data_IF_276776951464
#
_entry.id   IF_276776951464
#
_cell.length_a   1.000
_cell.length_b   1.000
_cell.length_c   1.000
_cell.angle_alpha   90.00
_cell.angle_beta   90.00
_cell.angle_gamma   90.00
#
_symmetry.space_group_name_H-M   'P 1'
#
loop_
_entity.id
_entity.type
_entity.pdbx_description
1 polymer ?
#
# COMPACT_ATOMS: atom_id res chain seq x y z
N UNK A 1 6.52 -20.52 9.94
CA UNK A 1 6.04 -19.42 10.75
C UNK A 1 5.09 -18.88 11.18
N UNK A 2 4.99 -17.95 12.08
CA UNK A 2 3.79 -17.67 13.17
C UNK A 2 3.18 -16.35 13.25
N UNK A 3 2.63 -15.72 12.52
CA UNK A 3 2.17 -14.23 12.19
C UNK A 3 0.79 -13.54 13.10
N UNK A 4 1.75 -12.71 13.67
CA UNK A 4 0.90 -11.29 13.52
C UNK A 4 -0.07 -10.38 13.13
N UNK A 5 -1.19 -10.60 12.89
CA UNK A 5 -1.61 -9.83 11.59
C UNK A 5 -2.41 -8.76 12.22
N UNK A 6 -2.08 -7.48 12.25
CA UNK A 6 -3.01 -6.33 13.15
C UNK A 6 -3.47 -5.78 12.02
N UNK A 7 -5.17 -5.17 12.47
CA UNK A 7 -6.03 -4.73 11.38
C UNK A 7 -6.91 -5.81 10.68
N UNK A 8 -7.87 -5.81 10.85
CA UNK A 8 -8.99 -6.91 10.02
C UNK A 8 -10.07 -5.75 9.58
N UNK A 9 -9.71 -4.86 8.49
CA UNK A 9 -10.43 -4.32 7.65
C UNK A 9 -10.42 -4.67 6.58
N UNK A 10 -10.79 -4.26 5.21
CA UNK A 10 -10.72 -4.66 3.90
C UNK A 10 -9.62 -5.40 3.49
N UNK A 11 -8.46 -4.65 3.93
CA UNK A 11 -6.96 -5.53 3.31
C UNK A 11 -6.81 -6.37 3.94
N UNK A 12 -7.12 -6.27 5.55
CA UNK A 12 -6.46 -7.66 6.70
C UNK A 12 -7.69 -8.75 6.25
N UNK A 13 -8.96 -8.46 6.23
CA UNK A 13 -9.99 -9.47 6.04
C UNK A 13 -8.98 -10.25 4.56
N UNK A 14 -8.99 -9.69 3.07
CA UNK A 14 -8.21 -10.60 2.19
C UNK A 14 -6.93 -10.66 2.53
N UNK A 15 -6.18 -10.81 3.16
CA UNK A 15 -4.68 -11.48 3.46
C UNK A 15 -5.31 -12.67 4.43
N UNK A 16 -6.14 -12.70 5.51
CA UNK A 16 -6.22 -13.38 5.97
C UNK A 16 -7.37 -15.15 5.33
N UNK A 17 -8.19 -14.43 4.09
CA UNK A 17 -8.42 -15.24 2.76
C UNK A 17 -7.24 -16.01 1.93
N UNK A 18 -6.18 -15.03 1.97
CA UNK A 18 -5.36 -15.38 0.93
C UNK A 18 -4.61 -16.73 1.70
N UNK A 19 -4.01 -15.83 2.86
CA UNK A 19 -3.65 -17.13 3.43
C UNK A 19 -3.62 -18.36 4.11
N UNK A 20 -5.58 -18.58 4.27
CA UNK A 20 -6.03 -19.58 4.36
C UNK A 20 -5.72 -20.78 3.58
N UNK A 21 -5.10 -20.67 2.45
CA UNK A 21 -5.15 -21.43 1.04
C UNK A 21 -3.46 -21.30 0.94
N UNK A 22 -2.67 -21.35 2.13
CA UNK A 22 -1.13 -21.35 2.07
C UNK A 22 -0.84 -22.09 3.21
N UNK A 23 -0.05 -22.45 3.27
CA UNK A 23 0.30 -23.70 4.49
C UNK A 23 1.91 -23.74 4.84
N UNK A 24 2.54 -22.27 4.45
CA UNK A 24 4.09 -22.08 4.65
C UNK A 24 4.31 -21.72 6.41
N UNK A 25 2.88 -21.26 7.11
CA UNK A 25 2.89 -20.68 8.39
C UNK A 25 1.97 -22.04 9.19
N UNK A 26 2.37 -21.59 10.47
CA UNK A 26 1.76 -22.50 11.23
C UNK A 26 0.68 -22.49 11.81
N UNK A 27 0.48 -20.72 12.73
CA UNK A 27 -0.94 -20.61 13.24
C UNK A 27 -0.76 -18.67 12.65
N UNK A 28 -2.20 -17.96 12.32
CA UNK A 28 -2.19 -16.88 12.48
C UNK A 28 -2.90 -16.38 13.27
N UNK A 29 -2.57 -15.42 13.84
CA UNK A 29 -3.62 -14.25 14.95
C UNK A 29 -3.58 -12.56 14.25
N UNK A 30 -5.39 -12.85 14.03
CA UNK A 30 -5.96 -11.72 13.35
C UNK A 30 -6.32 -11.47 14.69
N UNK A 31 -5.78 -9.85 14.53
CA UNK A 31 -6.17 -8.80 15.88
C UNK A 31 -6.67 -7.16 14.96
N UNK A 32 -7.70 -6.97 16.19
CA UNK A 32 -8.51 -5.52 15.69
C UNK A 32 -8.52 -5.12 17.26
N UNK A 33 -8.89 -3.61 16.73
CA UNK A 33 -9.32 -3.26 18.04
C UNK A 33 -10.80 -3.25 18.33
N UNK A 34 -11.62 -3.32 16.98
CA UNK A 34 -13.02 -4.08 17.29
C UNK A 34 -12.80 -5.80 17.33
N UNK A 35 -12.75 -6.00 18.40
CA UNK A 35 -12.84 -7.71 17.92
C UNK A 35 -13.35 -8.64 17.41
N UNK A 36 -14.83 -7.79 17.01
CA UNK A 36 -16.04 -8.86 16.22
C UNK A 36 -15.51 -8.84 14.81
N UNK A 37 -14.76 -7.47 14.11
CA UNK A 37 -14.31 -8.08 12.93
C UNK A 37 -12.59 -8.85 12.89
N UNK A 38 -12.33 -8.97 13.83
CA UNK A 38 -11.32 -10.14 13.41
C UNK A 38 -11.74 -11.31 13.96
N UNK A 39 -12.72 -11.44 14.88
CA UNK A 39 -13.60 -12.69 14.55
C UNK A 39 -14.31 -13.16 13.35
N UNK A 40 -15.43 -12.13 12.59
CA UNK A 40 -15.81 -12.38 11.56
C UNK A 40 -14.82 -12.86 10.42
N UNK A 41 -13.87 -11.80 10.43
CA UNK A 41 -12.42 -12.70 9.19
C UNK A 41 -12.15 -13.74 9.50
N UNK A 42 -11.51 -14.33 10.32
CA UNK A 42 -11.48 -15.81 11.07
C UNK A 42 -12.54 -16.63 10.67
N UNK A 43 -13.69 -16.62 11.02
CA UNK A 43 -15.02 -16.99 11.18
C UNK A 43 -15.70 -17.40 9.66
N UNK A 44 -15.29 -16.51 8.70
CA UNK A 44 -15.57 -16.47 7.20
C UNK A 44 -14.44 -17.78 7.16
N UNK A 45 -13.17 -18.69 7.41
CA UNK A 45 -12.82 -19.57 7.17
C UNK A 45 -13.61 -20.84 7.25
N UNK A 46 -14.50 -20.86 8.00
CA UNK A 46 -14.88 -22.36 8.36
C UNK A 46 -13.76 -22.87 9.05
N UNK A 47 -13.60 -24.58 8.39
CA UNK A 47 -12.88 -25.39 8.67
C UNK A 47 -11.38 -25.04 8.12
N UNK A 48 -11.04 -24.29 7.89
CA UNK A 48 -9.62 -23.63 7.16
C UNK A 48 -9.07 -22.41 8.42
N UNK A 49 -9.98 -22.02 8.91
CA UNK A 49 -9.33 -21.24 9.79
C UNK A 49 -8.96 -21.95 10.97
N UNK A 50 -8.56 -23.20 11.34
CA UNK A 50 -8.21 -23.90 12.56
C UNK A 50 -7.01 -23.31 12.38
N UNK A 51 -6.05 -22.63 12.13
CA UNK A 51 -4.70 -22.34 12.28
C UNK A 51 -4.98 -20.66 12.89
N UNK A 52 -6.11 -20.25 12.88
CA UNK A 52 -6.80 -18.90 12.89
C UNK A 52 -6.74 -18.46 14.33
N UNK A 53 -6.69 -17.09 14.63
CA UNK A 53 -7.09 -16.85 16.33
C UNK A 53 -7.43 -15.49 16.06
N UNK A 54 -9.01 -15.08 16.58
CA UNK A 54 -8.88 -13.31 16.31
C UNK A 54 -8.52 -13.17 17.85
N UNK A 55 -8.42 -12.37 17.90
CA UNK A 55 -7.72 -11.48 19.01
C UNK A 55 -8.19 -9.81 18.78
N UNK A 56 -8.24 -9.41 20.30
CA UNK A 56 -8.35 -7.79 20.37
C UNK A 56 -7.21 -7.12 20.65
N UNK A 57 -6.80 -5.76 20.07
CA UNK A 57 -5.33 -4.89 20.29
C UNK A 57 -5.57 -3.78 20.31
N UNK A 58 -5.14 -2.69 20.88
CA UNK A 58 -5.25 -1.41 20.32
C UNK A 58 -3.75 -1.06 19.84
N UNK A 59 -3.59 -0.87 18.67
CA UNK A 59 -2.44 -1.00 17.62
C UNK A 59 -1.66 0.45 18.05
N UNK A 60 -2.23 1.37 18.78
CA UNK A 60 -1.52 2.36 19.41
C UNK A 60 -1.05 2.49 20.96
N UNK A 61 -1.19 1.02 21.45
CA UNK A 61 -0.70 0.32 22.93
C UNK A 61 0.62 -0.66 22.23
N UNK A 62 1.84 0.20 22.12
CA UNK A 62 3.13 -0.74 21.60
C UNK A 62 3.55 -2.12 22.51
N UNK A 63 3.04 -1.90 24.13
CA UNK A 63 3.06 -2.84 25.27
C UNK A 63 2.04 -4.04 25.05
N UNK A 64 1.19 -3.52 24.77
CA UNK A 64 -0.18 -4.44 24.53
C UNK A 64 0.31 -5.96 23.07
N UNK A 65 0.90 -4.76 22.18
CA UNK A 65 1.09 -5.56 20.98
C UNK A 65 2.18 -6.65 21.13
N UNK A 66 3.28 -6.24 22.07
CA UNK A 66 4.23 -6.61 22.43
C UNK A 66 4.43 -7.88 23.12
N UNK A 67 2.96 -7.70 23.89
CA UNK A 67 2.60 -8.95 24.92
C UNK A 67 2.01 -9.96 23.96
N UNK A 68 1.44 -9.55 22.93
CA UNK A 68 0.63 -10.40 21.92
C UNK A 68 1.48 -11.12 20.69
N UNK A 69 2.47 -10.81 20.95
CA UNK A 69 3.25 -10.86 20.00
C UNK A 69 4.03 -12.35 20.66
N UNK A 70 4.33 -12.10 22.09
CA UNK A 70 5.16 -12.76 22.85
C UNK A 70 4.22 -14.33 22.98
N UNK A 71 2.84 -13.55 23.88
CA UNK A 71 2.10 -14.99 24.05
C UNK A 71 1.55 -15.71 22.81
N UNK A 72 1.81 -15.59 21.54
CA UNK A 72 0.93 -16.20 20.68
C UNK A 72 2.55 -16.70 20.27
N UNK A 73 3.84 -16.26 20.40
CA UNK A 73 4.94 -16.82 19.93
C UNK A 73 4.93 -16.24 18.14
N UNK A 74 5.08 -15.48 18.16
CA UNK A 74 4.65 -14.69 16.31
C UNK A 74 6.11 -14.56 16.23
N UNK A 75 6.73 -14.53 15.44
CA UNK A 75 7.95 -14.69 14.35
C UNK A 75 7.74 -13.10 13.45
N UNK A 76 6.36 -12.32 13.22
CA UNK A 76 6.39 -11.61 12.29
C UNK A 76 4.76 -10.88 12.74
N UNK A 77 5.49 -9.57 12.72
CA UNK A 77 4.46 -8.48 12.57
C UNK A 77 3.65 -7.93 11.27
N UNK A 78 2.52 -8.10 10.56
CA UNK A 78 2.25 -7.87 9.46
C UNK A 78 0.86 -6.65 10.01
N UNK A 79 1.01 -5.61 9.35
CA UNK A 79 0.88 -4.05 9.61
C UNK A 79 -0.13 -4.16 8.54
N UNK A 80 -1.72 -4.09 8.70
CA UNK A 80 -2.59 -3.92 7.93
C UNK A 80 -3.67 -3.08 8.77
N UNK A 81 -3.42 -2.05 9.04
CA UNK A 81 -3.67 -1.06 9.83
C UNK A 81 -3.58 0.45 8.91
N UNK A 82 -4.07 1.74 9.46
CA UNK A 82 -3.98 2.91 8.85
C UNK A 82 -2.95 3.46 8.99
N UNK A 83 -2.15 4.32 8.41
CA UNK A 83 -0.55 4.76 8.64
C UNK A 83 -0.11 5.37 9.92
N UNK A 84 -1.23 5.83 10.37
CA UNK A 84 -1.09 6.39 11.62
C UNK A 84 -0.75 5.58 13.19
N UNK A 85 -0.65 4.28 12.33
CA UNK A 85 -0.45 3.27 13.43
C UNK A 85 0.74 2.47 12.85
N UNK A 86 1.29 2.59 11.89
CA UNK A 86 3.01 2.69 11.88
C UNK A 86 3.95 2.30 12.38
N UNK A 87 4.34 3.54 13.26
CA UNK A 87 5.41 3.85 13.98
C UNK A 87 5.10 2.94 15.74
N UNK A 88 3.77 2.82 16.02
CA UNK A 88 3.68 2.41 16.94
C UNK A 88 3.93 0.59 16.91
N UNK A 89 3.61 -0.14 15.70
CA UNK A 89 3.78 -1.24 15.50
C UNK A 89 4.87 -1.55 15.10
N UNK A 90 5.67 -0.72 14.61
CA UNK A 90 7.27 -0.93 13.96
C UNK A 90 7.61 -1.00 14.90
N UNK A 91 7.65 -0.10 16.05
CA UNK A 91 8.49 -0.32 17.26
C UNK A 91 8.19 -1.68 18.41
N UNK A 92 6.49 -1.76 18.39
CA UNK A 92 6.33 -3.09 18.85
C UNK A 92 7.42 -4.39 18.69
N UNK A 93 7.09 -4.41 16.64
CA UNK A 93 7.92 -5.68 16.01
C UNK A 93 9.31 -5.18 16.90
N UNK A 94 9.84 -4.42 16.92
CA UNK A 94 11.70 -4.27 17.35
C UNK A 94 11.54 -4.94 18.58
N UNK A 95 10.85 -4.49 19.78
CA UNK A 95 11.04 -4.51 20.65
C UNK A 95 10.34 -6.23 21.18
N UNK A 96 9.80 -6.56 20.85
CA UNK A 96 9.38 -7.97 20.35
C UNK A 96 10.76 -8.55 19.80
N UNK A 97 11.44 -8.22 18.98
CA UNK A 97 12.50 -9.16 18.33
C UNK A 97 12.04 -9.87 17.41
N UNK A 98 10.54 -9.45 16.87
CA UNK A 98 10.36 -9.91 15.38
C UNK A 98 10.33 -9.49 14.30
N UNK A 99 9.97 -9.99 13.01
CA UNK A 99 10.29 -9.43 11.99
C UNK A 99 8.63 -8.33 11.46
N UNK A 100 8.56 -7.33 11.03
CA UNK A 100 8.07 -6.75 10.56
C UNK A 100 7.58 -6.73 8.83
N UNK A 101 5.84 -6.57 8.53
CA UNK A 101 5.43 -6.12 7.46
C UNK A 101 4.61 -5.01 7.30
N UNK A 102 4.97 -3.78 6.03
CA UNK A 102 3.51 -2.81 6.60
C UNK A 102 3.39 -2.58 4.94
N UNK A 103 2.52 -2.75 4.67
CA UNK A 103 1.46 -2.14 2.96
C UNK A 103 1.94 -0.50 2.76
N UNK A 104 2.40 0.41 4.04
CA UNK A 104 1.64 1.51 3.71
C UNK A 104 3.23 2.56 5.21
N UNK A 105 4.28 3.03 4.50
CA UNK A 105 5.04 3.93 5.21
C UNK A 105 4.59 5.30 6.66
N UNK A 106 4.89 5.08 7.29
CA UNK A 106 5.30 6.46 8.15
C UNK A 106 4.85 7.97 7.22
N UNK A 107 3.93 8.32 7.80
CA UNK A 107 3.30 9.71 6.73
C UNK A 107 4.24 10.78 6.69
N UNK A 108 3.99 11.64 6.10
CA UNK A 108 4.91 12.53 5.72
C UNK A 108 4.19 13.94 6.26
N UNK A 109 5.06 15.32 6.02
CA UNK A 109 4.66 16.47 6.43
C UNK A 109 5.67 17.23 5.13
N UNK A 110 4.64 18.17 4.51
CA UNK A 110 5.12 19.39 3.76
C UNK A 110 6.07 20.49 4.12
N UNK A 111 6.94 20.50 3.17
CA UNK A 111 7.90 21.34 3.79
C UNK A 111 7.22 22.77 4.00
N UNK A 112 7.72 23.51 5.14
CA UNK A 112 6.52 24.55 6.18
C UNK A 112 6.74 26.06 5.27
N UNK A 113 7.35 26.37 4.52
CA UNK A 113 7.52 27.63 3.77
C UNK A 113 8.39 27.13 2.73
N UNK A 114 7.82 26.38 1.61
CA UNK A 114 8.44 25.50 -0.04
C UNK A 114 7.87 24.44 -0.27
N UNK A 115 6.40 23.97 -0.10
CA UNK A 115 6.18 22.66 0.26
C UNK A 115 5.82 21.93 -1.53
N UNK A 116 6.25 22.70 -2.55
CA UNK A 116 5.96 22.74 -3.98
C UNK A 116 7.27 22.90 -4.99
N UNK A 117 8.85 22.74 -3.92
CA UNK A 117 9.68 22.65 -4.63
C UNK A 117 11.02 21.54 -3.49
N UNK A 118 10.69 21.70 -1.82
CA UNK A 118 11.52 20.67 -1.67
C UNK A 118 10.66 19.85 -0.76
N UNK A 119 11.29 19.06 -0.30
CA UNK A 119 10.24 17.83 0.38
C UNK A 119 10.42 18.26 2.41
N UNK A 120 10.03 17.98 3.05
CA UNK A 120 9.81 17.87 3.98
C UNK A 120 9.88 16.56 5.15
N UNK A 121 9.12 16.34 5.84
CA UNK A 121 9.55 14.68 6.03
C UNK A 121 8.50 13.85 5.02
N UNK A 122 9.13 12.79 4.62
CA UNK A 122 9.12 12.34 3.64
C UNK A 122 8.42 10.76 3.73
N UNK A 123 7.18 10.60 3.34
CA UNK A 123 7.02 9.25 3.53
C UNK A 123 8.29 7.73 3.96
N UNK A 124 7.88 6.89 5.23
CA UNK A 124 8.78 6.05 5.49
C UNK A 124 9.89 7.02 6.63
N UNK A 125 10.59 8.28 6.29
CA UNK A 125 11.24 9.11 7.34
C UNK A 125 11.71 8.37 8.52
N UNK A 126 10.51 8.37 9.27
CA UNK A 126 11.14 7.92 11.08
C UNK A 126 11.06 5.98 10.87
N UNK A 127 10.94 5.49 9.66
CA UNK A 127 11.01 4.06 9.78
C UNK A 127 12.56 3.83 9.35
N UNK A 128 12.94 4.66 8.60
CA UNK A 128 14.70 5.08 8.17
C UNK A 128 15.14 5.41 9.03
N UNK A 129 14.86 6.61 9.93
CA UNK A 129 15.69 6.56 11.18
C UNK A 129 16.15 5.65 12.22
N UNK A 130 15.55 4.46 11.76
CA UNK A 130 16.03 3.56 12.64
C UNK A 130 16.34 2.32 12.22
N UNK A 131 16.98 2.72 11.33
CA UNK A 131 17.17 1.12 10.36
C UNK A 131 18.74 0.38 10.99
N UNK A 132 19.60 1.43 11.98
CA UNK A 132 20.50 0.94 12.30
C UNK A 132 20.13 -0.78 13.76
N UNK A 133 18.77 0.37 14.30
CA UNK A 133 18.55 -0.22 15.61
C UNK A 133 17.99 -2.03 15.10
N UNK A 134 17.15 -1.67 13.53
CA UNK A 134 17.01 -2.70 12.93
C UNK A 134 17.81 -3.76 12.81
N UNK A 135 18.98 -3.09 11.94
CA UNK A 135 19.97 -4.30 11.77
C UNK A 135 20.99 -4.90 13.07
N UNK A 136 21.16 -4.06 13.99
CA UNK A 136 21.19 -4.46 14.80
C UNK A 136 20.54 -5.46 15.86
N UNK A 137 20.06 -5.54 15.61
CA UNK A 137 18.52 -6.61 16.10
C UNK A 137 18.57 -7.98 15.15
N UNK A 138 19.61 -7.87 14.27
CA UNK A 138 19.35 -8.86 12.96
C UNK A 138 17.86 -8.87 12.88
N UNK A 139 17.19 -8.46 12.54
CA UNK A 139 15.91 -8.40 12.20
C UNK A 139 15.10 -7.94 10.91
N UNK A 140 14.61 -8.38 9.93
CA UNK A 140 14.00 -7.35 8.74
C UNK A 140 12.72 -7.15 9.11
N UNK A 141 13.07 -5.37 8.76
CA UNK A 141 11.19 -5.00 8.63
C UNK A 141 11.25 -4.58 7.05
N UNK A 142 10.40 -5.30 6.38
CA UNK A 142 9.96 -5.07 4.93
C UNK A 142 9.17 -4.17 4.82
N UNK A 143 9.13 -2.91 4.28
CA UNK A 143 8.21 -1.92 4.74
C UNK A 143 7.59 -1.34 3.43
N UNK A 144 6.32 -0.81 3.00
CA UNK A 144 5.90 -0.80 1.42
C UNK A 144 5.33 -2.17 0.55
N UNK A 145 5.33 -3.35 1.36
CA UNK A 145 4.76 -4.42 0.46
C UNK A 145 3.02 -4.58 0.26
N UNK A 146 2.76 -4.00 -0.50
CA UNK A 146 1.52 -3.65 -1.12
C UNK A 146 1.40 -3.84 -2.58
N UNK A 147 0.33 -3.03 -3.36
CA UNK A 147 1.03 -3.34 -4.76
C UNK A 147 1.38 -1.79 -5.33
N UNK A 148 1.35 -0.54 -4.76
CA UNK A 148 2.09 0.64 -5.04
C UNK A 148 2.15 1.01 -3.61
N UNK A 149 2.99 1.31 -2.29
CA UNK A 149 4.24 0.61 -2.86
C UNK A 149 4.28 -1.23 -2.87
N UNK A 150 4.97 -1.80 -3.31
CA UNK A 150 5.43 -3.33 -3.35
C UNK A 150 5.18 -4.12 -4.56
N UNK A 151 4.54 -4.57 -5.34
CA UNK A 151 4.72 -4.93 -6.39
C UNK A 151 5.47 -4.18 -7.80
N UNK A 152 5.27 -2.79 -7.57
CA UNK A 152 5.62 -1.88 -8.47
C UNK A 152 7.00 -1.32 -8.62
N UNK A 153 7.66 -1.45 -6.85
CA UNK A 153 9.01 -1.79 -6.31
C UNK A 153 9.63 -2.89 -7.35
N UNK A 154 9.21 -4.23 -6.83
CA UNK A 154 9.99 -5.70 -7.39
C UNK A 154 9.51 -5.11 -8.88
N UNK A 155 8.86 -4.54 -9.61
CA UNK A 155 8.73 -4.81 -11.17
C UNK A 155 9.96 -4.40 -11.37
N UNK A 156 10.05 -2.77 -10.86
CA UNK A 156 11.05 -1.88 -10.95
C UNK A 156 12.28 -2.46 -10.47
N UNK A 157 12.92 -3.54 -9.65
CA UNK A 157 13.70 -3.75 -9.43
C UNK A 157 13.97 -5.12 -10.79
N UNK A 158 13.07 -5.59 -10.96
CA UNK A 158 13.33 -6.75 -12.25
C UNK A 158 13.47 -6.18 -13.29
N UNK A 159 12.98 -5.10 -13.71
CA UNK A 159 13.43 -3.98 -15.29
C UNK A 159 14.66 -4.07 -15.18
N UNK A 160 15.20 -3.19 -13.60
CA UNK A 160 17.05 -2.74 -13.59
C UNK A 160 17.87 -4.45 -13.47
N UNK A 161 17.48 -5.28 -13.17
CA UNK A 161 18.45 -6.35 -13.19
C UNK A 161 18.63 -7.21 -14.19
N UNK A 162 17.13 -7.37 -15.14
CA UNK A 162 16.78 -7.86 -16.66
C UNK A 162 16.26 -7.60 -17.79
N UNK A 163 16.18 -6.16 -17.76
CA UNK A 163 15.35 -5.79 -18.64
C UNK A 163 16.46 -4.36 -19.70
N UNK A 164 17.10 -3.78 -18.15
CA UNK A 164 18.00 -2.28 -18.81
C UNK A 164 19.51 -2.53 -18.33
N UNK A 165 20.33 -1.98 -19.29
CA UNK A 165 21.85 -1.83 -18.52
C UNK A 165 21.77 -0.56 -18.09
N UNK A 166 20.92 0.42 -18.67
CA UNK A 166 20.81 2.38 -17.98
C UNK A 166 19.01 2.58 -17.90
N UNK A 167 18.79 3.06 -17.34
CA UNK A 167 17.23 3.59 -16.91
C UNK A 167 17.26 5.16 -16.74
N UNK A 168 16.52 5.49 -18.19
CA UNK A 168 16.09 7.33 -17.83
C UNK A 168 15.12 7.17 -16.75
N UNK A 169 13.88 6.24 -16.63
CA UNK A 169 12.53 6.90 -15.92
C UNK A 169 12.09 5.29 -15.71
N UNK A 170 12.03 5.52 -14.31
CA UNK A 170 10.75 4.31 -13.72
C UNK A 170 9.72 5.80 -13.56
N UNK A 171 8.46 4.78 -14.19
CA UNK A 171 7.45 5.77 -13.66
C UNK A 171 6.24 4.80 -13.16
N UNK A 172 5.75 4.81 -12.36
CA UNK A 172 4.85 3.99 -11.34
C UNK A 172 3.34 4.40 -12.22
N UNK A 173 2.67 3.54 -12.82
CA UNK A 173 1.24 4.02 -12.88
C UNK A 173 0.19 3.52 -12.44
N UNK A 174 -0.96 3.95 -11.50
CA UNK A 174 -2.22 2.71 -10.89
C UNK A 174 -2.92 3.94 -11.91
N UNK A 175 -4.16 2.81 -12.03
CA UNK A 175 -4.97 2.85 -13.48
C UNK A 175 -6.16 1.96 -12.78
N UNK A 176 -7.47 2.45 -13.24
CA UNK A 176 -8.70 1.74 -13.62
C UNK A 176 -10.00 1.78 -14.20
N UNK A 177 -10.70 1.01 -14.66
CA UNK A 177 -11.62 1.41 -15.34
C UNK A 177 -13.08 0.98 -13.96
N UNK A 178 -12.57 1.02 -13.21
CA UNK A 178 -13.59 0.25 -12.10
C UNK A 178 -14.99 2.03 -11.65
N UNK A 179 -16.17 0.99 -11.98
CA UNK A 179 -17.57 1.47 -11.42
C UNK A 179 -18.29 1.05 -10.39
N UNK A 180 -18.85 1.80 -9.70
CA UNK A 180 -19.93 1.41 -8.57
C UNK A 180 -20.92 2.02 -8.53
N UNK A 181 -21.83 0.57 -9.15
CA UNK A 181 -23.44 1.19 -9.31
C UNK A 181 -24.43 1.79 -7.94
N UNK A 182 -25.09 2.34 -8.04
CA UNK A 182 -25.92 2.93 -7.07
C UNK A 182 -25.45 4.28 -5.99
N UNK A 183 -24.42 4.83 -6.55
CA UNK A 183 -23.18 5.92 -5.48
C UNK A 183 -23.01 6.86 -7.04
N UNK A 184 -23.59 8.26 -6.52
CA UNK A 184 -22.75 9.27 -7.58
C UNK A 184 -21.42 8.80 -7.13
N UNK A 185 -20.74 8.84 -5.91
CA UNK A 185 -19.14 8.80 -5.73
C UNK A 185 -18.99 7.76 -4.68
N UNK A 186 -18.22 6.50 -4.97
CA UNK A 186 -17.56 5.76 -4.25
C UNK A 186 -16.74 5.63 -4.36
N UNK A 187 -15.51 5.76 -3.23
CA UNK A 187 -14.17 5.54 -3.12
C UNK A 187 -13.72 3.86 -2.95
N UNK A 188 -13.05 3.43 -3.98
CA UNK A 188 -12.42 1.97 -4.13
C UNK A 188 -11.61 1.58 -3.26
N UNK A 189 -11.23 2.74 -2.20
CA UNK A 189 -9.96 2.60 -1.26
C UNK A 189 -10.41 3.48 -0.31
N UNK A 190 -9.78 3.42 1.02
CA UNK A 190 -9.30 4.49 1.95
C UNK A 190 -9.87 5.85 1.79
N UNK A 191 -10.90 7.01 1.14
CA UNK A 191 -11.06 8.12 1.15
C UNK A 191 -10.17 8.88 2.22
N UNK A 192 -10.14 8.79 3.55
CA UNK A 192 -9.28 9.42 4.48
C UNK A 192 -7.73 9.20 4.16
N UNK A 193 -7.43 8.09 3.58
CA UNK A 193 -5.78 8.14 2.43
C UNK A 193 -5.53 8.69 1.49
N UNK A 194 -6.64 8.53 0.47
CA UNK A 194 -6.86 9.06 -0.15
C UNK A 194 -7.28 10.20 -0.96
N UNK A 195 -7.72 11.26 0.32
CA UNK A 195 -7.43 12.85 0.76
C UNK A 195 -6.02 13.08 1.05
N UNK A 196 -5.29 11.98 1.51
CA UNK A 196 -3.69 12.43 1.83
C UNK A 196 -2.91 12.21 1.18
N UNK A 197 -2.93 11.26 0.49
CA UNK A 197 -2.03 11.50 -0.35
C UNK A 197 -1.85 12.51 -1.94
N UNK A 198 -3.25 12.43 -1.98
CA UNK A 198 -3.63 12.70 -3.58
C UNK A 198 -3.61 14.78 -3.27
N UNK A 199 -3.38 15.51 -2.12
CA UNK A 199 -3.71 17.07 -1.62
C UNK A 199 -2.46 16.91 -1.11
N UNK A 200 -1.81 16.02 -0.49
CA UNK A 200 -0.08 16.35 -0.12
C UNK A 200 0.47 16.59 -1.40
N UNK A 201 1.67 17.43 -1.25
CA UNK A 201 2.71 17.62 -2.49
C UNK A 201 3.16 16.25 -3.06
N UNK A 202 3.08 15.91 -4.28
CA UNK A 202 3.86 14.63 -4.72
C UNK A 202 5.29 14.95 -4.89
N UNK A 203 6.08 13.70 -4.56
CA UNK A 203 7.61 13.74 -4.50
C UNK A 203 8.06 13.15 -6.05
N UNK A 204 8.96 13.70 -6.41
CA UNK A 204 9.67 13.41 -7.38
C UNK A 204 10.99 12.87 -7.08
N UNK A 205 12.19 12.06 -7.71
CA UNK A 205 13.59 11.68 -7.64
C UNK A 205 14.01 11.93 -9.33
N UNK A 206 15.42 13.09 -8.76
CA UNK A 206 16.20 12.75 -10.08
C UNK A 206 17.47 12.81 -9.61
N UNK A 207 18.35 12.16 -10.73
CA UNK A 207 19.68 11.61 -9.93
C UNK A 207 20.39 12.65 -9.28
N UNK A 208 20.52 13.93 -10.63
CA UNK A 208 21.32 15.34 -10.06
C UNK A 208 20.38 16.21 -9.21
N UNK A 209 19.21 16.12 -8.69
CA UNK A 209 18.74 17.11 -7.90
C UNK A 209 17.96 16.17 -6.29
N UNK A 210 18.13 15.00 -6.15
CA UNK A 210 17.46 14.49 -5.24
C UNK A 210 15.84 14.29 -5.14
N UNK A 211 15.05 14.20 -3.99
CA UNK A 211 13.78 13.88 -4.10
C UNK A 211 13.44 15.74 -3.62
N UNK A 212 12.56 15.72 -4.60
CA UNK A 212 11.65 17.26 -4.39
C UNK A 212 10.15 16.94 -4.68
N UNK A 213 9.48 18.23 -4.38
CA UNK A 213 8.37 18.37 -4.26
C UNK A 213 7.64 19.11 -5.65
N UNK A 214 6.28 18.87 -6.17
CA UNK A 214 5.38 19.78 -6.95
C UNK A 214 4.12 19.57 -6.42
N UNK A 215 3.22 20.52 -7.17
CA UNK A 215 2.28 20.95 -6.66
C UNK A 215 1.44 19.46 -7.13
N UNK A 216 0.22 19.24 -6.27
CA UNK A 216 -0.97 18.53 -6.45
C UNK A 216 -1.37 18.37 -7.76
N UNK A 217 -1.59 17.22 -8.24
CA UNK A 217 -2.02 16.73 -10.09
C UNK A 217 -0.81 17.39 -11.03
N UNK A 218 0.24 17.80 -10.77
CA UNK A 218 0.92 18.11 -11.69
C UNK A 218 1.38 17.19 -12.23
N UNK A 219 2.11 17.68 -13.59
CA UNK A 219 2.39 16.71 -14.98
C UNK A 219 1.08 15.65 -15.90
N UNK A 220 0.16 16.28 -15.85
CA UNK A 220 -1.00 15.44 -16.63
C UNK A 220 -0.62 14.43 -17.69
N UNK A 221 -0.94 13.57 -18.24
CA UNK A 221 -0.56 12.50 -18.66
C UNK A 221 -1.83 11.54 -19.45
N UNK A 222 -1.85 11.51 -20.70
CA UNK A 222 -2.81 10.22 -20.89
C UNK A 222 -1.86 8.85 -20.88
N UNK A 223 -2.11 7.78 -19.90
CA UNK A 223 -1.68 6.58 -20.40
C UNK A 223 -2.61 5.63 -20.62
N UNK A 224 -2.25 4.38 -21.97
CA UNK A 224 -2.58 3.89 -22.07
C UNK A 224 -2.74 2.41 -21.11
N UNK A 225 -3.61 1.95 -20.63
CA UNK A 225 -3.67 0.70 -19.73
C UNK A 225 -3.98 -0.73 -20.49
N UNK A 226 -3.54 -1.67 -20.00
CA UNK A 226 -3.51 -3.04 -20.94
C UNK A 226 -4.57 -3.72 -20.54
N UNK A 227 -5.37 -4.89 -21.62
CA UNK A 227 -6.65 -5.45 -20.36
C UNK A 227 -7.78 -5.15 -20.85
N UNK A 228 -7.95 -4.19 -21.63
CA UNK A 228 -9.56 -3.45 -22.05
C UNK A 228 -9.59 -2.09 -21.17
N UNK A 229 -8.81 -1.75 -20.52
CA UNK A 229 -9.24 -0.54 -19.79
C UNK A 229 -8.54 0.87 -20.77
N UNK A 230 -7.82 0.91 -21.55
CA UNK A 230 -7.15 2.03 -22.15
C UNK A 230 -6.77 2.87 -21.86
N UNK A 231 -7.10 4.29 -22.56
CA UNK A 231 -6.51 5.72 -22.05
C UNK A 231 -6.81 6.24 -20.58
N UNK A 232 -6.22 5.91 -19.81
CA UNK A 232 -6.85 6.54 -18.63
C UNK A 232 -5.54 8.03 -18.47
N UNK A 233 -6.80 9.40 -17.91
CA UNK A 233 -5.50 10.80 -17.47
C UNK A 233 -5.06 10.31 -16.22
N UNK A 234 -3.64 10.47 -16.07
CA UNK A 234 -2.52 10.13 -15.26
C UNK A 234 -1.89 11.63 -14.65
N UNK A 235 -1.88 11.82 -13.57
CA UNK A 235 -1.27 13.00 -12.73
C UNK A 235 -0.12 12.38 -11.40
N UNK A 236 0.35 13.76 -10.84
CA UNK A 236 1.61 13.45 -10.10
C UNK A 236 0.75 13.28 -8.58
N UNK A 237 0.89 12.40 -8.07
CA UNK A 237 0.59 12.08 -6.63
C UNK A 237 1.40 11.57 -5.44
N UNK A 238 1.62 11.42 -3.99
CA UNK A 238 2.85 11.59 -3.23
C UNK A 238 2.73 10.02 -3.04
N UNK A 239 3.78 9.44 -3.35
CA UNK A 239 3.94 8.02 -3.52
C UNK A 239 5.06 7.31 -2.79
N UNK A 240 5.13 5.94 -2.36
CA UNK A 240 6.36 5.76 -1.39
C UNK A 240 7.39 5.57 -2.21
N UNK A 241 7.05 4.30 -3.04
CA UNK A 241 8.09 3.83 -4.59
C UNK A 241 9.13 5.19 -4.76
N UNK A 242 8.91 6.33 -5.46
CA UNK A 242 9.61 7.37 -5.54
C UNK A 242 10.44 7.39 -4.36
N UNK A 243 10.17 7.47 -3.07
CA UNK A 243 11.15 7.39 -1.89
C UNK A 243 12.32 5.98 -1.89
N UNK A 244 11.20 5.12 -1.91
CA UNK A 244 11.78 3.63 -2.32
C UNK A 244 12.94 3.22 -3.16
N UNK A 245 12.71 3.25 -4.43
CA UNK A 245 13.59 2.61 -5.83
C UNK A 245 14.39 3.38 -5.91
N UNK A 246 14.49 4.63 -5.44
CA UNK A 246 15.97 5.12 -5.65
C UNK A 246 17.19 5.30 -4.46
N UNK A 247 17.10 4.57 -3.61
CA UNK A 247 17.87 3.99 -2.78
C UNK A 247 18.33 2.42 -3.11
N UNK A 248 17.94 1.85 -3.72
CA UNK A 248 18.49 0.27 -4.22
C UNK A 248 18.29 0.21 -5.73
N UNK A 249 18.02 1.12 -6.67
CA UNK A 249 17.92 1.07 -7.84
C UNK A 249 18.56 2.84 -8.60
N UNK A 250 19.80 2.68 -9.33
CA UNK A 250 19.69 3.29 -10.08
C UNK A 250 19.08 4.02 -11.80
N UNK A 251 18.58 5.14 -11.20
CA UNK A 251 17.22 5.52 -12.44
C UNK A 251 17.82 7.12 -12.30
N UNK A 252 17.78 7.85 -13.78
CA UNK A 252 18.01 9.41 -13.51
C UNK A 252 16.38 9.80 -12.87
N UNK A 253 15.17 9.31 -13.21
CA UNK A 253 14.44 9.68 -12.87
C UNK A 253 13.21 8.84 -12.21
N UNK A 254 12.49 9.11 -11.21
CA UNK A 254 11.64 8.13 -10.77
C UNK A 254 10.14 9.13 -10.15
N UNK A 255 9.10 8.41 -10.75
CA UNK A 255 7.44 8.84 -10.82
C UNK A 255 6.54 8.17 -10.46
N UNK A 256 5.34 8.80 -9.47
CA UNK A 256 4.57 8.01 -9.45
C UNK A 256 3.27 8.84 -10.32
N UNK A 257 2.00 8.24 -10.86
CA UNK A 257 0.90 9.06 -11.44
C UNK A 257 0.03 8.28 -11.29
N UNK A 258 -1.34 8.55 -10.64
CA UNK A 258 -2.45 8.01 -10.17
C UNK A 258 -3.64 8.31 -11.33
N UNK A 259 -4.66 7.48 -12.36
CA UNK A 259 -5.10 7.92 -12.86
C UNK A 259 -6.80 8.15 -12.52
N UNK A 260 -7.03 8.78 -11.60
CA UNK A 260 -8.10 9.30 -11.09
C UNK A 260 -9.19 9.57 -11.71
N UNK A 261 -8.66 10.27 -12.77
CA UNK A 261 -10.01 11.31 -13.52
C UNK A 261 -10.37 12.66 -13.29
N UNK A 262 -11.28 13.43 -13.97
CA UNK A 262 -11.44 14.76 -14.10
C UNK A 262 -12.18 15.06 -12.48
N UNK A 263 -13.35 13.69 -12.72
CA UNK A 263 -14.61 13.71 -11.70
C UNK A 263 -13.91 13.90 -10.37
N UNK A 264 -13.18 12.99 -9.79
CA UNK A 264 -12.49 12.92 -8.67
C UNK A 264 -11.62 13.71 -7.91
N UNK A 265 -10.81 14.19 -9.37
CA UNK A 265 -9.58 14.99 -8.83
C UNK A 265 -10.68 16.71 -8.81
N UNK A 266 -11.64 16.76 -9.28
CA UNK A 266 -12.69 17.95 -9.06
C UNK A 266 -13.10 17.96 -7.45
N UNK A 267 -13.53 16.64 -6.83
CA UNK A 267 -13.89 16.45 -5.81
C UNK A 267 -13.10 16.61 -4.44
N UNK A 268 -11.99 16.04 -4.97
CA UNK A 268 -10.94 16.37 -4.01
C UNK A 268 -10.06 17.87 -3.25
N UNK A 269 -10.40 18.74 -4.98
CA UNK A 269 -9.86 20.11 -4.97
C UNK A 269 -11.28 20.76 -4.37
N UNK A 270 -12.62 20.48 -4.45
CA UNK A 270 -13.85 20.84 -3.68
C UNK A 270 -13.15 20.49 -2.35
N UNK A 271 -13.23 19.33 -1.55
CA UNK A 271 -12.95 19.25 0.01
C UNK A 271 -11.91 19.72 0.40
N UNK A 272 -10.56 20.13 -0.27
CA UNK A 272 -9.37 20.99 0.29
C UNK A 272 -10.24 22.61 0.03
N UNK A 273 -10.99 23.04 -0.52
CA UNK A 273 -11.34 24.69 -0.85
C UNK A 273 -12.05 24.69 0.69
N UNK A 274 -12.88 23.74 0.86
CA UNK A 274 -13.33 23.97 2.04
C UNK A 274 -12.94 23.48 3.56
N UNK A 275 -11.21 23.22 3.07
CA UNK A 275 -11.06 22.93 4.52
C UNK A 275 -11.62 21.60 5.32
N UNK A 276 -12.07 20.45 4.34
CA UNK A 276 -12.79 19.20 4.49
C UNK A 276 -11.90 18.19 4.80
N UNK A 277 -10.73 18.25 4.36
CA UNK A 277 -9.28 17.90 4.17
C UNK A 277 -8.02 17.51 5.54
N UNK A 278 -8.73 18.29 6.30
CA UNK A 278 -7.94 18.86 7.81
C UNK A 278 -8.25 17.63 8.35
N UNK A 279 -7.35 17.75 9.30
CA UNK A 279 -7.26 16.37 10.83
C UNK A 279 -7.72 17.46 11.83
N UNK A 280 -7.51 18.30 11.96
CA UNK A 280 -7.58 19.07 12.97
C UNK A 280 -9.15 19.19 13.43
N UNK A 281 -9.51 18.97 14.71
CA UNK A 281 -10.55 19.20 15.06
C UNK A 281 -11.32 20.58 15.37
N UNK A 282 -12.04 20.67 14.78
CA UNK A 282 -13.13 21.96 14.92
C UNK A 282 -14.14 21.91 15.71
N UNK A 283 -15.06 22.92 16.11
CA UNK A 283 -16.11 22.97 16.92
C UNK A 283 -17.15 23.19 16.19
N UNK A 284 -18.39 22.05 16.45
CA UNK A 284 -19.64 21.80 15.96
C UNK A 284 -20.87 22.12 16.92
N UNK A 285 -22.05 22.70 16.77
CA UNK A 285 -22.57 22.60 17.61
C UNK A 285 -24.12 22.19 17.61
N UNK A 286 -24.25 21.16 18.27
CA UNK A 286 -25.08 20.06 17.54
C UNK A 286 -26.58 20.55 18.52
N UNK A 287 -27.30 20.10 18.20
CA UNK A 287 -28.71 19.56 18.46
C UNK A 287 -28.73 19.87 19.93
N UNK A 288 -29.31 20.79 20.45
CA UNK A 288 -29.69 21.37 21.94
C UNK A 288 -28.12 21.94 22.40
N UNK A 289 -27.46 22.72 21.68
CA UNK A 289 -26.44 23.34 21.91
C UNK A 289 -25.28 23.08 22.37
N UNK A 290 -25.20 21.46 22.69
CA UNK A 290 -23.67 20.51 22.84
C UNK A 290 -22.75 21.34 21.73
N UNK A 291 -21.61 21.24 22.15
CA UNK A 291 -20.18 21.62 21.58
C UNK A 291 -19.89 20.40 21.49
N UNK A 292 -19.54 19.91 20.17
CA UNK A 292 -18.52 18.48 19.56
C UNK A 292 -17.65 18.93 18.79
N UNK A 293 -15.98 18.14 19.35
CA UNK A 293 -14.95 18.41 18.21
C UNK A 293 -15.02 17.46 17.47
N UNK A 294 -15.06 17.69 15.85
CA UNK A 294 -14.81 16.75 15.17
C UNK A 294 -14.01 16.70 13.81
N UNK A 295 -12.98 16.12 13.51
CA UNK A 295 -11.91 16.34 12.22
C UNK A 295 -12.73 16.25 11.03
N UNK A 296 -12.66 17.23 10.21
CA UNK A 296 -13.46 17.21 8.98
C UNK A 296 -13.44 16.09 8.33
N UNK A 297 -12.02 15.88 8.12
CA UNK A 297 -11.90 14.22 7.26
C UNK A 297 -12.02 13.06 8.14
N UNK A 298 -12.32 13.18 9.07
CA UNK A 298 -12.97 11.96 9.57
C UNK A 298 -15.03 12.02 9.69
N UNK A 299 -15.50 13.52 9.54
CA UNK A 299 -16.71 13.51 8.81
C UNK A 299 -17.05 13.20 7.76
N UNK A 300 -15.80 13.39 6.39
CA UNK A 300 -16.08 12.80 5.27
C UNK A 300 -16.25 11.76 5.03
N UNK A 301 -14.86 11.03 5.51
CA UNK A 301 -14.63 9.57 5.68
C UNK A 301 -16.50 8.55 6.19
N UNK A 302 -16.73 9.13 7.13
CA UNK A 302 -17.93 8.37 7.72
C UNK A 302 -19.11 9.03 6.53
N UNK A 303 -19.14 9.77 5.87
CA UNK A 303 -19.96 10.52 4.59
C UNK A 303 -20.20 9.19 3.99
N UNK A 304 -19.68 8.63 3.56
CA UNK A 304 -19.24 8.26 2.03
C UNK A 304 -19.39 6.50 2.60
N UNK A 305 -19.45 5.46 1.33
CA UNK A 305 -19.83 3.82 2.30
C UNK A 305 -18.65 3.15 2.23
N UNK A 306 -18.33 2.37 2.93
CA UNK A 306 -17.15 1.44 3.35
C UNK A 306 -16.82 0.93 1.85
N UNK A 307 -15.51 1.00 0.95
CA UNK A 307 -14.87 0.24 0.38
C UNK A 307 -14.90 -1.16 0.07
N UNK A 308 -14.47 -1.25 1.64
CA UNK A 308 -14.80 -3.23 1.87
C UNK A 308 -16.43 -4.11 1.11
N UNK A 309 -17.47 -3.07 1.29
CA UNK A 309 -18.38 -3.60 1.15
C UNK A 309 -19.29 -3.53 -0.32
N UNK A 310 -18.25 -2.40 -1.07
CA UNK A 310 -18.99 -1.96 -2.36
C UNK A 310 -18.12 -2.86 -3.59
N UNK A 311 -17.91 -4.28 -3.08
CA UNK A 311 -17.50 -5.45 -4.21
C UNK A 311 -18.70 -5.60 -4.98
N UNK A 312 -20.14 -6.42 -4.33
CA UNK A 312 -21.30 -6.95 -5.42
C UNK A 312 -21.67 -5.89 -6.22
N UNK A 313 -21.40 -4.06 -5.97
CA UNK A 313 -21.33 -3.49 -7.03
C UNK A 313 -20.78 -2.80 -7.83
N UNK A 314 -19.29 -3.51 -7.92
CA UNK A 314 -18.30 -2.83 -7.98
C UNK A 314 -18.00 -3.65 -9.80
N UNK A 315 -17.60 -3.19 -10.52
CA UNK A 315 -16.88 -3.71 -11.88
C UNK A 315 -15.92 -2.81 -12.37
N UNK A 316 -15.55 -3.80 -13.47
CA UNK A 316 -14.20 -3.36 -13.88
C UNK A 316 -12.60 -4.10 -13.55
N UNK A 317 -11.69 -3.68 -13.78
CA UNK A 317 -10.54 -3.91 -13.26
C UNK A 317 -9.65 -2.49 -12.91
N UNK A 318 -8.69 -3.20 -11.97
CA UNK A 318 -7.54 -1.99 -11.49
C UNK A 318 -5.94 -3.01 -12.38
N UNK A 319 -5.45 -1.81 -12.60
CA UNK A 319 -4.32 -2.35 -13.09
C UNK A 319 -2.87 -1.54 -12.20
N UNK A 320 -2.09 -1.78 -11.43
CA UNK A 320 -1.26 -1.18 -11.01
C UNK A 320 0.17 -1.89 -11.84
N UNK A 321 1.31 -0.53 -11.99
CA UNK A 321 2.26 -1.16 -12.94
C UNK A 321 3.59 0.05 -12.93
N UNK A 322 4.65 -0.75 -13.26
CA UNK A 322 5.82 -0.02 -13.44
C UNK A 322 6.07 0.10 -14.82
N UNK A 323 6.21 1.59 -15.54
CA UNK A 323 6.74 1.87 -16.81
C UNK A 323 7.95 2.55 -16.87
N UNK A 324 8.97 1.70 -17.51
CA UNK A 324 10.36 1.48 -17.52
C UNK A 324 10.96 1.99 -18.68
N UNK A 325 11.68 3.37 -18.90
CA UNK A 325 12.35 3.88 -19.87
C UNK A 325 14.11 3.98 -19.80
N UNK A 326 14.85 3.46 -21.04
CA UNK A 326 15.89 3.69 -20.86
C UNK A 326 16.55 2.92 -22.16
N UNK A 327 18.07 1.71 -22.09
CA UNK A 327 18.42 1.11 -23.31
C UNK A 327 18.60 0.36 -22.83
N UNK A 328 18.87 -1.04 -23.40
CA UNK A 328 19.24 -2.61 -23.67
C UNK A 328 19.90 -2.97 -24.85
N UNK A 329 21.54 -3.38 -24.47
CA UNK A 329 22.27 -3.45 -25.67
C UNK A 329 22.40 -2.02 -26.76
N UNK A 330 22.78 -1.51 -26.17
CA UNK A 330 22.77 0.09 -26.44
C UNK A 330 21.90 0.60 -27.83
N UNK A 331 20.69 0.21 -27.44
CA UNK A 331 19.22 0.85 -28.12
C UNK A 331 18.12 1.29 -27.20
N UNK A 332 17.70 2.21 -27.51
CA UNK A 332 16.50 2.60 -26.48
C UNK A 332 15.23 1.59 -26.50
N UNK A 333 14.72 1.71 -25.62
CA UNK A 333 13.70 0.16 -24.49
C UNK A 333 12.68 1.24 -24.01
N UNK A 334 11.55 0.44 -24.10
CA UNK A 334 10.44 1.11 -23.20
C UNK A 334 9.43 0.33 -23.07
N UNK A 335 9.38 -0.35 -21.39
CA UNK A 335 8.55 -1.38 -20.75
C UNK A 335 7.25 -1.09 -19.51
N UNK A 336 6.12 -1.75 -19.81
CA UNK A 336 5.21 -1.37 -19.27
C UNK A 336 5.26 -2.92 -18.20
N UNK A 337 5.50 -3.14 -16.92
CA UNK A 337 5.29 -4.41 -16.38
C UNK A 337 4.37 -3.93 -15.85
N UNK A 338 2.62 -5.14 -15.31
CA UNK A 338 2.09 -4.31 -14.63
C UNK A 338 1.17 -5.39 -13.86
N UNK A 339 0.26 -5.59 -13.23
CA UNK A 339 -0.89 -6.02 -12.80
C UNK A 339 -1.90 -5.97 -12.81
N UNK A 340 -3.27 -6.70 -13.30
CA UNK A 340 -4.51 -6.33 -13.69
C UNK A 340 -5.04 -7.26 -12.72
N UNK A 341 -6.30 -6.83 -12.14
CA UNK A 341 -7.32 -7.95 -11.02
C UNK A 341 -8.74 -7.25 -11.69
N UNK A 342 -9.72 -8.24 -12.21
CA UNK A 342 -11.14 -7.86 -12.34
C UNK A 342 -11.64 -7.89 -10.66
N UNK A 343 -13.02 -7.09 -10.81
CA UNK A 343 -13.61 -7.05 -10.06
C UNK A 343 -14.23 -8.35 -9.82
N UNK A 344 -15.06 -8.87 -10.58
CA UNK A 344 -15.76 -9.67 -10.78
C UNK A 344 -15.34 -11.21 -9.95
N UNK A 345 -13.86 -11.47 -10.59
CA UNK A 345 -13.10 -12.47 -10.85
C UNK A 345 -13.18 -12.62 -8.77
N UNK A 346 -12.10 -11.26 -8.46
CA UNK A 346 -11.59 -11.80 -7.30
C UNK A 346 -13.11 -11.75 -6.26
N UNK A 347 -13.89 -11.06 -6.41
CA UNK A 347 -15.01 -11.33 -5.45
C UNK A 347 -15.54 -12.37 -5.58
N UNK A 348 -15.97 -13.46 -7.05
CA UNK A 348 -16.09 -14.73 -6.79
C UNK A 348 -15.50 -15.21 -6.41
N UNK A 349 -14.19 -15.25 -6.43
CA UNK A 349 -13.04 -16.09 -5.58
C UNK A 349 -12.44 -16.09 -4.49
N UNK A 350 -12.43 -14.85 -3.64
CA UNK A 350 -11.93 -14.41 -2.28
C UNK A 350 -12.97 -13.60 -1.79
N UNK A 351 -14.56 -13.10 -2.38
CA UNK A 351 -15.29 -12.10 -1.53
C UNK A 351 -14.46 -11.07 -1.26
N UNK A 352 -13.74 -10.37 -2.03
CA UNK A 352 -12.89 -9.17 -1.85
C UNK A 352 -12.55 -8.66 -3.07
N UNK A 353 -12.91 -7.25 -2.88
CA UNK A 353 -12.80 -6.22 -3.99
C UNK A 353 -11.62 -6.41 -4.84
N UNK A 354 -11.42 -5.74 -6.11
CA UNK A 354 -10.39 -5.81 -6.55
C UNK A 354 -8.99 -5.11 -6.27
N UNK A 355 -9.54 -4.03 -6.23
CA UNK A 355 -8.09 -3.07 -5.22
C UNK A 355 -7.93 -3.54 -3.79
N UNK A 356 -8.49 -4.22 -2.68
CA UNK A 356 -8.67 -4.70 -1.54
C UNK A 356 -7.59 -6.02 -1.64
N UNK A 357 -7.85 -6.81 -2.63
CA UNK A 357 -7.34 -8.05 -2.86
C UNK A 357 -6.25 -7.96 -3.56
N UNK A 358 -6.15 -7.19 -4.58
CA UNK A 358 -4.66 -6.86 -4.63
C UNK A 358 -3.40 -6.14 -4.37
N UNK A 359 -3.79 -5.26 -3.33
CA UNK A 359 -2.70 -5.05 -1.80
C UNK A 359 -2.58 -6.39 -1.06
N UNK A 360 -3.95 -7.11 -1.06
CA UNK A 360 -3.28 -8.18 0.04
C UNK A 360 -2.92 -9.68 -0.05
N UNK A 361 -2.59 -9.67 -1.54
CA UNK A 361 -2.05 -11.01 -1.93
C UNK A 361 0.00 -10.80 -1.86
N UNK A 362 -0.07 -9.47 -2.22
CA UNK A 362 1.79 -9.06 -1.81
C UNK A 362 2.23 -9.28 -1.12
N UNK A 363 1.49 -8.94 0.35
CA UNK A 363 2.20 -9.45 1.92
C UNK A 363 2.30 -10.96 2.14
N UNK A 364 1.01 -11.10 1.72
CA UNK A 364 1.21 -12.98 1.62
C UNK A 364 2.29 -13.43 0.69
N UNK A 365 2.63 -13.36 -0.40
CA UNK A 365 3.78 -14.10 -0.74
C UNK A 365 5.30 -13.55 -0.09
N UNK A 366 5.04 -12.04 0.22
CA UNK A 366 6.40 -12.29 1.02
C UNK A 366 6.37 -13.05 2.19
N UNK A 367 5.28 -13.03 2.78
CA UNK A 367 5.44 -13.62 4.23
C UNK A 367 6.02 -15.33 3.42
N UNK A 368 5.96 -15.93 2.22
CA UNK A 368 5.99 -17.16 1.78
C UNK A 368 7.40 -17.44 1.63
N UNK A 369 8.21 -16.25 1.04
CA UNK A 369 9.83 -16.05 0.57
C UNK A 369 9.97 -16.12 1.83
N UNK A 370 10.13 -15.20 3.13
CA UNK A 370 10.95 -15.18 4.46
C UNK A 370 10.07 -16.16 4.58
N UNK A 371 9.71 -17.36 4.76
CA UNK A 371 9.47 -18.57 5.08
C UNK A 371 10.22 -19.55 4.94
N UNK A 372 10.28 -19.51 3.66
CA UNK A 372 11.52 -19.93 2.88
C UNK A 372 12.59 -19.93 2.81
N UNK A 373 13.15 -18.34 3.01
CA UNK A 373 14.47 -17.95 3.38
C UNK A 373 14.67 -17.32 1.66
N UNK A 374 14.07 -17.01 0.67
CA UNK A 374 13.98 -17.28 -0.71
C UNK A 374 14.37 -15.40 -0.47
N UNK A 375 13.24 -14.82 0.46
CA UNK A 375 13.49 -13.18 0.94
C UNK A 375 14.27 -13.28 2.23
N UNK A 376 15.11 -12.80 2.59
CA UNK A 376 15.99 -12.33 4.01
C UNK A 376 16.81 -10.91 3.94
N UNK A 377 17.14 -10.64 5.18
CA UNK A 377 17.98 -9.85 5.12
C UNK A 377 17.82 -9.45 6.60
N UNK A 378 18.36 -8.08 6.82
CA UNK A 378 18.27 -6.98 8.07
C UNK A 378 18.11 -5.97 8.25
N UNK A 379 17.94 -5.05 8.70
CA UNK A 379 17.39 -3.47 8.72
C UNK A 379 15.81 -3.66 8.21
N UNK A 380 15.94 -2.28 7.55
CA UNK A 380 14.68 -1.56 7.14
C UNK A 380 14.99 -1.63 5.51
N UNK A 381 14.20 -2.29 4.91
CA UNK A 381 14.14 -2.41 3.53
C UNK A 381 12.94 -2.31 3.04
N UNK A 382 12.68 -2.07 0.87
CA UNK A 382 11.43 -1.86 0.86
C UNK A 382 11.82 -3.11 -0.48
N UNK A 383 10.63 -3.65 -1.38
CA UNK A 383 10.86 -4.92 -2.05
C UNK A 383 11.87 -4.99 -2.96
N UNK A 384 12.23 -3.82 -3.35
CA UNK A 384 13.46 -3.62 -4.51
C UNK A 384 14.58 -4.08 -4.26
N UNK A 385 15.02 -3.92 -2.58
CA UNK A 385 16.19 -4.41 -2.36
C UNK A 385 16.25 -6.08 -2.48
N UNK A 386 15.34 -6.51 -2.47
CA UNK A 386 15.12 -8.36 -2.56
C UNK A 386 14.98 -9.00 -3.90
N UNK A 387 15.71 -9.74 -4.20
CA UNK A 387 15.49 -10.86 -5.35
C UNK A 387 13.77 -11.04 -5.87
N UNK A 388 14.04 -10.33 -7.01
CA UNK A 388 12.23 -9.95 -7.72
C UNK A 388 11.92 -11.25 -8.48
N UNK A 389 12.93 -12.08 -8.89
CA UNK A 389 12.37 -13.58 -9.56
C UNK A 389 11.49 -14.32 -8.50
N UNK A 390 11.79 -14.97 -7.74
CA UNK A 390 10.90 -15.34 -6.82
C UNK A 390 9.92 -15.02 -6.61
N UNK A 391 9.33 -13.83 -6.40
CA UNK A 391 8.40 -13.21 -5.76
C UNK A 391 6.98 -13.14 -6.96
N UNK A 392 7.75 -12.80 -8.27
CA UNK A 392 6.96 -12.90 -9.27
C UNK A 392 6.49 -14.06 -10.04
N UNK A 393 7.63 -15.57 -9.67
CA UNK A 393 7.50 -16.76 -10.04
C UNK A 393 5.80 -17.31 -9.06
N UNK A 394 6.18 -16.39 -7.68
CA UNK A 394 5.63 -17.07 -6.81
C UNK A 394 3.53 -16.45 -7.07
N UNK A 395 3.77 -15.34 -7.45
CA UNK A 395 2.51 -14.65 -7.92
C UNK A 395 1.82 -15.50 -9.14
N UNK A 396 2.62 -15.95 -10.00
CA UNK A 396 1.80 -16.78 -11.05
C UNK A 396 1.57 -17.90 -10.37
N UNK A 397 2.07 -18.30 -9.67
CA UNK A 397 1.70 -20.15 -8.94
C UNK A 397 0.41 -19.54 -7.84
N UNK A 398 0.35 -18.53 -7.47
CA UNK A 398 -0.93 -18.06 -6.98
C UNK A 398 -1.91 -17.86 -7.95
N UNK A 399 -1.53 -17.50 -8.91
CA UNK A 399 -2.89 -17.30 -10.14
C UNK A 399 -3.01 -16.56 -10.53
N UNK A 400 -2.12 -15.22 -10.11
CA UNK A 400 -2.08 -14.10 -10.71
C UNK A 400 -1.17 -13.67 -11.24
N UNK A 401 -0.94 -14.04 -12.90
CA UNK A 401 0.31 -13.66 -13.54
C UNK A 401 -0.04 -12.19 -13.77
N UNK A 402 1.40 -11.53 -13.38
CA UNK A 402 1.56 -10.22 -13.78
C UNK A 402 2.15 -10.67 -15.74
N UNK A 403 2.09 -9.37 -16.02
CA UNK A 403 1.97 -9.26 -17.42
C UNK A 403 3.13 -8.25 -18.18
N UNK A 404 4.16 -7.90 -19.15
CA UNK A 404 4.75 -7.28 -19.77
C UNK A 404 4.44 -7.14 -21.38
N UNK A 405 4.49 -5.18 -21.52
CA UNK A 405 4.13 -4.86 -22.86
C UNK A 405 5.13 -4.09 -23.02
N UNK A 406 5.94 -3.98 -24.31
CA UNK A 406 6.79 -2.94 -24.97
C UNK A 406 5.60 -1.80 -25.40
N UNK A 407 6.36 -0.80 -25.45
CA UNK A 407 5.63 0.24 -25.80
C UNK A 407 6.01 1.01 -26.64
#
# INVERSE_FOLDING_TARGET
MRVLLVGAGGVGTAITRIAARRSFFAHMVVADYDLSRAEAAVGALGEAGARFTARRVDASDEAAVAALLAEHRCDVLLNATDPRFVMPLFRAALSAGVHYLDMAMSLSRPHPQRPHEACGVKLGDAQFEMAAEWEKAGRLALVGIGVEPGLSDVFARYAADELFDHIEEIGIRDGADLTVDGYDFAPSFSIWTTIEECLNPPVVYEAGRGWFTTPPFSEPEVFDFPEGIGPVECVNVEHEEVLLVPRWIDAERVTFKYGLGERFIGTLRTLHLLGLDRTEPVEVVAEGGAVVRVSPRDAVAACLPDPATLGDRMHGKTCAGTWVKGTKDGSPREVYLYHVVDNQWSMREYGSQAVVWQTAVNPVAALELMAAGAWSGTGVLGPEALPPRPFLDLLTAYGTPWGLREK
#
